data_IF_316281464122
#
_entry.id   IF_316281464122
#
_cell.length_a   1.000
_cell.length_b   1.000
_cell.length_c   1.000
_cell.angle_alpha   90.00
_cell.angle_beta   90.00
_cell.angle_gamma   90.00
#
_symmetry.space_group_name_H-M   'P 1'
#
loop_
_entity.id
_entity.type
_entity.pdbx_description
1 polymer ?
#
# COMPACT_ATOMS: atom_id res chain seq x y z
N UNK A 1 -18.46 5.26 -6.31
CA UNK A 1 -18.25 6.26 -6.89
C UNK A 1 -17.15 6.69 -5.49
N UNK A 2 -17.32 7.22 -4.37
CA UNK A 2 -15.94 7.21 -3.83
C UNK A 2 -14.68 6.58 -3.57
N UNK A 3 -15.40 5.19 -3.72
CA UNK A 3 -14.09 4.45 -3.63
C UNK A 3 -13.29 4.35 -4.60
N UNK A 4 -14.12 4.61 -5.78
CA UNK A 4 -13.52 4.11 -7.24
C UNK A 4 -12.26 5.82 -7.33
N UNK A 5 -12.92 6.88 -7.27
CA UNK A 5 -12.06 7.76 -6.62
C UNK A 5 -10.34 7.85 -6.39
N UNK A 6 -10.89 7.19 -4.53
CA UNK A 6 -9.90 7.09 -3.95
C UNK A 6 -8.57 6.22 -4.60
N UNK A 7 -8.94 5.13 -5.31
CA UNK A 7 -8.59 3.91 -6.03
C UNK A 7 -7.37 4.80 -6.75
N UNK A 8 -8.01 5.63 -7.69
CA UNK A 8 -7.31 6.05 -8.93
C UNK A 8 -6.44 7.30 -8.48
N UNK A 9 -6.93 8.11 -7.13
CA UNK A 9 -6.26 8.86 -6.88
C UNK A 9 -4.96 8.70 -6.18
N UNK A 10 -4.67 7.52 -5.21
CA UNK A 10 -3.50 6.66 -5.01
C UNK A 10 -2.97 6.26 -5.77
N UNK A 11 -3.28 5.46 -7.38
CA UNK A 11 -2.49 4.58 -8.74
C UNK A 11 -1.82 5.64 -9.19
N UNK A 12 -2.66 7.32 -9.57
CA UNK A 12 -1.88 8.46 -9.60
C UNK A 12 -1.01 9.43 -9.61
N UNK A 13 -1.02 9.37 -7.97
CA UNK A 13 -0.20 10.36 -6.80
C UNK A 13 0.88 9.12 -6.97
N UNK A 14 1.21 7.96 -7.09
CA UNK A 14 2.22 7.21 -7.35
C UNK A 14 3.08 7.40 -8.80
N UNK A 15 2.22 7.70 -9.62
CA UNK A 15 2.98 8.03 -11.10
C UNK A 15 3.14 9.71 -11.47
N UNK A 16 2.77 10.56 -10.51
CA UNK A 16 2.96 11.99 -10.72
C UNK A 16 3.23 12.85 -9.29
N UNK A 17 4.03 12.57 -8.94
CA UNK A 17 4.97 13.14 -7.52
C UNK A 17 4.37 15.22 -7.35
N UNK A 18 4.72 15.48 -8.60
CA UNK A 18 4.75 16.79 -8.88
C UNK A 18 3.10 17.42 -8.30
N UNK A 19 2.09 16.59 -8.05
CA UNK A 19 0.34 16.98 -7.57
C UNK A 19 -0.02 16.67 -6.19
N UNK A 20 1.01 15.93 -5.92
CA UNK A 20 0.29 15.90 -4.26
C UNK A 20 0.95 16.75 -3.19
N UNK A 21 1.86 17.88 -3.47
CA UNK A 21 2.48 18.51 -2.29
C UNK A 21 0.92 20.00 -2.47
N UNK A 22 0.28 19.88 -3.46
CA UNK A 22 -1.33 21.14 -2.99
C UNK A 22 -2.04 20.42 -2.17
N UNK A 23 -2.08 19.21 -1.79
CA UNK A 23 -2.91 17.84 -1.41
C UNK A 23 -2.69 16.99 -0.03
N UNK A 24 -1.26 17.53 0.41
CA UNK A 24 -0.38 16.90 1.35
C UNK A 24 -1.25 16.78 2.75
N UNK A 25 -2.00 18.21 3.01
CA UNK A 25 -2.64 18.03 4.47
C UNK A 25 -4.08 17.20 3.63
N UNK A 26 -4.53 17.31 2.66
CA UNK A 26 -5.79 16.22 2.80
C UNK A 26 -5.45 14.84 2.77
N UNK A 27 -4.33 14.28 2.47
CA UNK A 27 -3.69 13.31 1.97
C UNK A 27 -3.39 12.45 3.49
N UNK A 28 -2.38 13.34 3.97
CA UNK A 28 -2.61 13.14 5.39
C UNK A 28 -3.51 12.55 6.57
N UNK A 29 -4.53 13.79 6.26
CA UNK A 29 -5.97 13.51 7.02
C UNK A 29 -6.87 12.23 6.54
N UNK A 30 -6.76 12.05 5.19
CA UNK A 30 -7.07 10.97 4.71
C UNK A 30 -6.43 9.73 4.99
N UNK A 31 -5.36 9.65 4.77
CA UNK A 31 -4.12 8.56 5.52
C UNK A 31 -4.44 8.09 7.14
N UNK A 32 -5.01 9.43 7.48
CA UNK A 32 -4.87 8.91 9.03
C UNK A 32 -6.39 8.24 9.71
N UNK A 33 -7.12 8.94 8.98
CA UNK A 33 -8.68 8.02 8.95
C UNK A 33 -8.42 6.50 8.38
N UNK A 34 -7.73 6.09 7.27
CA UNK A 34 -7.41 4.84 6.49
C UNK A 34 -6.32 4.26 7.50
N UNK A 35 -5.99 4.56 8.24
CA UNK A 35 -4.77 3.74 9.56
C UNK A 35 -5.84 3.60 10.51
N UNK A 36 -6.85 4.49 11.30
CA UNK A 36 -7.54 3.44 12.35
C UNK A 36 -8.36 2.70 11.74
N UNK A 37 -8.62 2.69 10.78
CA UNK A 37 -9.43 1.35 9.94
C UNK A 37 -8.98 0.91 9.31
N UNK A 38 -7.83 0.26 9.20
CA UNK A 38 -6.67 -0.61 8.64
C UNK A 38 -6.86 -1.89 8.57
N UNK A 39 -7.36 -2.39 9.77
CA UNK A 39 -7.92 -3.89 9.85
C UNK A 39 -9.24 -3.84 9.52
N UNK A 40 -10.36 -3.17 9.15
CA UNK A 40 -11.68 -3.01 8.54
C UNK A 40 -11.19 -3.16 6.92
N UNK A 41 -9.76 -2.24 6.50
CA UNK A 41 -9.95 -2.05 5.34
C UNK A 41 -9.44 -3.44 4.38
N UNK A 42 -8.34 -4.29 5.68
CA UNK A 42 -7.55 -5.45 5.22
C UNK A 42 -8.40 -6.81 5.54
N UNK A 43 -9.11 -6.44 6.44
CA UNK A 43 -9.73 -7.71 6.80
C UNK A 43 -10.24 -8.76 6.33
N UNK A 44 -11.04 -8.01 4.35
CA UNK A 44 -11.79 -8.89 3.49
C UNK A 44 -10.48 -8.61 2.51
N UNK A 45 -9.76 -7.76 2.37
CA UNK A 45 -8.80 -7.31 0.79
C UNK A 45 -8.15 -9.24 0.57
N UNK A 46 -8.55 -9.26 -0.56
CA UNK A 46 -7.91 -11.37 -1.36
C UNK A 46 -7.01 -10.52 -2.44
N UNK A 47 -6.57 -9.65 -3.17
CA UNK A 47 -6.12 -8.57 -4.30
C UNK A 47 -4.76 -8.03 -3.51
N UNK A 48 -3.54 -8.89 -3.70
CA UNK A 48 -1.93 -8.71 -3.42
C UNK A 48 -2.16 -7.23 -4.10
N UNK A 49 -2.29 -7.02 -5.65
CA UNK A 49 -2.21 -5.38 -5.84
C UNK A 49 -2.86 -4.55 -4.79
N UNK A 50 -4.06 -4.76 -4.47
CA UNK A 50 -4.40 -3.83 -3.52
C UNK A 50 -3.86 -3.21 -2.21
N UNK A 51 -3.53 -4.45 -1.74
CA UNK A 51 -2.38 -4.51 -0.34
C UNK A 51 -1.43 -3.74 -0.21
N UNK A 52 -0.60 -4.19 -1.69
CA UNK A 52 0.73 -3.58 -1.82
C UNK A 52 0.61 -2.51 -2.01
N UNK A 53 -0.45 -1.86 -2.55
CA UNK A 53 -0.59 -0.05 -2.68
C UNK A 53 -1.21 0.04 -1.50
N UNK A 54 -1.91 -0.52 -0.48
CA UNK A 54 -2.11 0.12 0.60
C UNK A 54 -1.24 0.30 1.63
N UNK A 55 0.18 -0.93 1.46
CA UNK A 55 1.08 -0.90 2.25
C UNK A 55 2.06 0.54 2.08
N UNK A 56 2.04 0.49 0.61
CA UNK A 56 2.59 1.91 0.00
C UNK A 56 2.37 3.13 0.71
N UNK A 57 1.08 3.41 0.22
CA UNK A 57 0.62 4.92 0.69
C UNK A 57 1.29 5.34 2.14
N UNK A 58 0.08 3.92 3.27
CA UNK A 58 1.13 4.00 4.43
C UNK A 58 2.14 4.09 4.58
N UNK A 59 3.44 4.07 4.30
CA UNK A 59 4.71 3.87 4.60
C UNK A 59 5.42 4.94 3.71
N UNK A 60 4.39 5.89 2.86
CA UNK A 60 5.06 7.11 2.38
C UNK A 60 4.21 8.64 3.28
N UNK A 61 3.29 8.13 3.88
CA UNK A 61 2.85 9.52 4.96
C UNK A 61 2.57 9.14 6.03
N UNK A 62 3.77 8.27 6.59
CA UNK A 62 4.28 8.37 8.44
C UNK A 62 4.10 7.59 9.09
N UNK A 63 3.04 6.71 8.99
CA UNK A 63 2.62 5.53 9.76
C UNK A 63 3.60 4.12 9.78
N UNK A 64 4.09 3.67 10.67
CA UNK A 64 4.68 2.38 10.60
C UNK A 64 3.97 1.49 10.32
N UNK A 65 3.38 0.75 9.38
CA UNK A 65 3.26 -0.46 8.78
C UNK A 65 3.55 -1.37 8.58
N UNK A 66 3.69 -2.61 9.53
CA UNK A 66 4.64 -3.55 9.79
C UNK A 66 4.05 -4.56 8.67
N UNK A 67 5.34 -5.34 8.29
CA UNK A 67 5.22 -6.09 6.96
C UNK A 67 4.15 -7.48 7.29
N UNK A 68 3.21 -7.49 8.36
CA UNK A 68 2.40 -8.36 8.92
C UNK A 68 1.18 -8.40 8.17
N UNK A 69 1.07 -6.47 7.17
CA UNK A 69 -0.12 -6.60 6.42
C UNK A 69 -0.33 -7.83 5.76
N UNK A 70 0.53 -7.96 5.61
CA UNK A 70 1.04 -9.55 4.32
C UNK A 70 1.19 -10.84 4.36
N UNK A 71 0.86 -10.93 6.21
CA UNK A 71 0.45 -12.66 6.43
C UNK A 71 -0.87 -13.27 5.96
N UNK A 72 -2.11 -12.42 5.51
CA UNK A 72 -3.04 -13.01 4.72
C UNK A 72 -2.79 -13.54 3.36
N UNK A 73 -1.81 -13.22 2.95
CA UNK A 73 -1.64 -13.99 1.79
C UNK A 73 -0.74 -15.66 1.76
N UNK A 74 -0.12 -15.88 3.25
CA UNK A 74 0.53 -16.32 3.89
C UNK A 74 -0.22 -17.57 3.74
N UNK A 75 0.15 -18.91 4.25
CA UNK A 75 -0.67 -20.34 4.14
C UNK A 75 -0.01 -20.74 5.71
N UNK A 76 -0.73 -22.03 6.00
CA UNK A 76 0.05 -22.47 7.30
C UNK A 76 1.33 -22.49 7.50
N UNK A 77 2.32 -22.31 6.26
CA UNK A 77 3.65 -23.40 6.19
C UNK A 77 4.43 -21.37 6.95
N UNK A 78 3.39 -20.40 6.86
CA UNK A 78 3.99 -19.42 7.03
C UNK A 78 4.66 -18.91 5.74
N UNK A 79 5.22 -19.47 4.52
CA UNK A 79 5.36 -19.35 3.42
C UNK A 79 4.17 -18.44 2.30
N UNK A 80 4.47 -17.76 1.28
CA UNK A 80 3.12 -17.08 0.71
C UNK A 80 2.57 -18.03 -0.38
N UNK A 81 1.38 -18.43 -0.77
CA UNK A 81 0.13 -18.97 -1.59
C UNK A 81 0.93 -19.06 -2.77
N UNK A 82 1.13 -20.66 -2.80
CA UNK A 82 1.54 -20.88 -4.16
C UNK A 82 0.59 -20.09 -5.46
N UNK A 83 -0.59 -19.61 -5.36
CA UNK A 83 -1.53 -19.10 -5.81
C UNK A 83 -0.99 -17.99 -6.52
N UNK A 84 -0.25 -17.34 -5.76
CA UNK A 84 -0.18 -15.64 -5.88
C UNK A 84 0.90 -15.92 -7.00
N UNK A 85 1.81 -17.23 -7.57
CA UNK A 85 2.49 -16.84 -8.92
C UNK A 85 1.63 -16.54 -10.06
N UNK A 86 0.50 -16.68 -10.22
CA UNK A 86 -0.35 -16.53 -11.17
C UNK A 86 -0.51 -15.24 -11.29
N UNK A 87 -0.90 -14.13 -10.19
CA UNK A 87 -0.88 -12.52 -10.02
C UNK A 87 -0.02 -11.74 -10.35
N UNK A 88 0.66 -11.95 -11.72
CA UNK A 88 1.49 -11.00 -12.16
C UNK A 88 1.97 -9.77 -11.76
N UNK A 89 0.27 -9.05 -11.63
CA UNK A 89 -0.13 -7.48 -11.24
C UNK A 89 0.55 -7.50 -9.82
N UNK A 90 -0.39 -8.03 -8.96
CA UNK A 90 0.17 -8.13 -7.85
C UNK A 90 1.35 -8.45 -7.38
N UNK A 91 2.04 -9.61 -7.78
CA UNK A 91 3.65 -9.66 -7.37
C UNK A 91 4.37 -8.58 -7.16
N UNK A 92 3.82 -8.13 -8.80
CA UNK A 92 5.26 -6.86 -9.20
C UNK A 92 4.79 -5.81 -8.41
N UNK A 93 3.61 -5.70 -8.09
CA UNK A 93 3.17 -4.50 -6.72
C UNK A 93 3.58 -4.70 -5.40
N UNK A 94 3.46 -6.12 -4.91
CA UNK A 94 4.17 -6.27 -4.18
C UNK A 94 5.77 -6.04 -3.94
N UNK A 95 6.40 -6.31 -4.47
CA UNK A 95 8.14 -6.52 -4.89
C UNK A 95 8.11 -4.97 -5.04
N UNK A 96 7.30 -4.12 -5.45
CA UNK A 96 7.91 -2.35 -5.71
C UNK A 96 7.38 -1.72 -4.00
N UNK A 97 6.61 -1.72 -3.77
CA UNK A 97 5.85 -1.94 -2.09
C UNK A 97 6.82 -2.48 -1.57
N UNK A 98 7.66 -3.66 -1.39
CA UNK A 98 8.52 -3.66 -0.14
C UNK A 98 9.19 -2.70 -0.46
N UNK A 99 10.37 -2.61 -1.45
CA UNK A 99 11.49 -2.04 -2.47
C UNK A 99 11.51 -0.52 -1.93
N UNK A 100 10.00 0.27 -2.54
CA UNK A 100 9.98 1.63 -2.25
C UNK A 100 10.46 1.96 -0.61
N UNK A 101 9.94 1.39 0.36
CA UNK A 101 10.25 2.48 1.07
C UNK A 101 12.19 2.64 1.87
N UNK A 102 12.88 1.30 1.61
CA UNK A 102 14.55 1.37 1.65
C UNK A 102 14.41 2.88 0.90
N UNK A 103 14.19 3.20 -0.13
CA UNK A 103 14.69 4.58 -1.03
C UNK A 103 14.62 5.76 -0.41
N UNK A 104 13.37 6.02 0.73
CA UNK A 104 13.48 7.01 1.54
C UNK A 104 14.38 7.39 2.34
N UNK A 105 14.58 7.03 2.91
CA UNK A 105 15.64 6.59 3.99
C UNK A 105 17.01 7.01 3.93
N UNK A 106 17.18 7.24 2.33
CA UNK A 106 18.93 7.12 2.04
C UNK A 106 18.91 8.31 1.44
N UNK A 107 17.80 9.23 0.87
CA UNK A 107 17.47 10.82 0.46
C UNK A 107 17.77 11.58 1.38
N UNK A 108 17.82 11.26 2.89
CA UNK A 108 17.38 12.19 4.21
C UNK A 108 19.13 12.32 5.04
N UNK A 109 20.27 11.97 4.69
CA UNK A 109 21.19 12.24 4.74
C UNK A 109 22.71 12.96 4.24
#
# INVERSE_FOLDING_TARGET
MILCTKKVLVDSLADLPCLSYHFDNEIEEVSKHAFERREDLIANENDLHTVSIIFRVFRTYGDYVLSDIFNIFKGNSGKFKKSLVEDVKGMLSFYEAVHFGTMMHTFSR
#
